data_IF_565101671902
#
_entry.id   IF_565101671902
#
_cell.length_a   1.000
_cell.length_b   1.000
_cell.length_c   1.000
_cell.angle_alpha   90.00
_cell.angle_beta   90.00
_cell.angle_gamma   90.00
#
_symmetry.space_group_name_H-M   'P 1'
#
loop_
_entity.id
_entity.type
_entity.pdbx_description
1 polymer ?
#
# COMPACT_ATOMS: atom_id res chain seq x y z
N UNK A 1 -37.43 10.49 21.63
CA UNK A 1 -36.46 10.74 22.81
C UNK A 1 -36.52 12.60 23.33
N UNK A 2 -36.76 12.67 24.19
CA UNK A 2 -36.32 13.70 25.11
C UNK A 2 -35.81 13.79 26.24
N UNK A 3 -34.91 14.85 26.57
CA UNK A 3 -33.72 15.14 27.74
C UNK A 3 -32.69 14.20 27.49
N UNK A 4 -32.39 14.10 26.19
CA UNK A 4 -30.85 13.52 26.00
C UNK A 4 -29.68 14.62 26.46
N UNK A 5 -28.83 14.09 27.36
CA UNK A 5 -27.61 14.76 27.74
C UNK A 5 -26.64 13.63 27.39
N UNK A 6 -25.03 14.14 28.12
CA UNK A 6 -23.69 13.60 27.59
C UNK A 6 -23.53 12.05 27.58
N UNK A 7 -24.12 11.34 29.08
CA UNK A 7 -24.25 10.37 29.49
C UNK A 7 -25.14 9.27 28.49
N UNK A 8 -26.35 9.93 28.10
CA UNK A 8 -27.50 8.71 27.47
C UNK A 8 -27.71 8.95 26.14
N UNK A 9 -27.06 10.22 25.42
CA UNK A 9 -26.98 9.92 24.04
C UNK A 9 -26.59 9.25 22.92
N UNK A 10 -25.49 8.01 23.35
CA UNK A 10 -25.04 7.21 22.74
C UNK A 10 -25.71 5.73 23.11
N UNK A 11 -26.48 5.82 24.05
CA UNK A 11 -27.60 4.34 23.99
C UNK A 11 -28.44 4.79 23.51
N UNK A 12 -28.97 5.89 22.74
CA UNK A 12 -30.43 6.97 22.15
C UNK A 12 -30.18 6.45 20.59
N UNK A 13 -28.24 6.81 20.35
CA UNK A 13 -28.00 6.39 19.12
C UNK A 13 -27.90 5.16 18.23
N UNK A 14 -26.94 4.33 19.43
CA UNK A 14 -27.12 2.54 19.48
C UNK A 14 -28.44 2.12 19.35
N UNK A 15 -29.64 2.20 20.07
CA UNK A 15 -31.06 2.40 19.77
C UNK A 15 -31.61 2.44 18.30
N UNK A 16 -31.57 3.38 17.99
CA UNK A 16 -32.10 3.74 16.60
C UNK A 16 -31.39 3.19 15.48
N UNK A 17 -29.90 2.62 15.72
CA UNK A 17 -29.13 1.77 14.70
C UNK A 17 -29.73 0.42 14.69
N UNK A 18 -30.71 -0.28 15.66
CA UNK A 18 -30.75 -1.71 15.81
C UNK A 18 -32.05 -2.17 15.55
N UNK A 19 -32.84 -1.25 14.56
CA UNK A 19 -33.77 -0.93 13.51
C UNK A 19 -33.12 -1.89 12.24
N UNK A 20 -31.83 -2.26 12.06
CA UNK A 20 -31.45 -2.62 10.45
C UNK A 20 -31.41 -3.74 10.66
N UNK A 21 -32.21 -4.34 9.47
CA UNK A 21 -32.36 -5.91 9.14
C UNK A 21 -30.56 -6.50 9.08
N UNK A 22 -29.88 -5.39 8.93
CA UNK A 22 -28.36 -6.44 8.11
C UNK A 22 -27.39 -6.20 9.64
N UNK A 23 -27.34 -7.47 9.95
CA UNK A 23 -27.09 -7.67 11.40
C UNK A 23 -25.20 -7.38 11.64
N UNK A 24 -24.34 -7.26 10.55
CA UNK A 24 -23.12 -7.10 10.32
C UNK A 24 -22.92 -5.82 10.68
N UNK A 25 -24.00 -4.90 10.16
CA UNK A 25 -24.35 -3.37 9.93
C UNK A 25 -24.05 -2.99 11.17
N UNK A 26 -25.19 -3.24 12.13
CA UNK A 26 -25.28 -3.06 13.52
C UNK A 26 -24.17 -3.23 14.48
N UNK A 27 -23.36 -4.26 14.70
CA UNK A 27 -22.47 -4.79 15.16
C UNK A 27 -21.42 -3.81 15.07
N UNK A 28 -20.96 -3.52 13.65
CA UNK A 28 -19.92 -2.30 12.85
C UNK A 28 -19.98 -0.74 13.95
N UNK A 29 -21.80 -0.73 13.24
CA UNK A 29 -21.84 0.53 13.64
C UNK A 29 -22.29 1.11 15.38
N UNK A 30 -22.45 -0.25 15.84
CA UNK A 30 -22.96 -0.37 17.79
C UNK A 30 -20.89 0.50 18.20
N UNK A 31 -20.32 -0.19 17.60
CA UNK A 31 -18.73 -0.11 17.71
C UNK A 31 -18.23 1.35 17.57
N UNK A 32 -18.50 1.48 16.14
CA UNK A 32 -18.29 3.05 15.80
C UNK A 32 -18.62 4.06 16.61
N UNK A 33 -20.02 3.61 16.67
CA UNK A 33 -20.66 4.98 17.33
C UNK A 33 -20.34 4.99 19.31
N UNK A 34 -19.96 4.15 19.89
CA UNK A 34 -19.53 3.94 21.06
C UNK A 34 -17.94 4.29 21.43
N UNK A 35 -17.34 3.63 20.35
CA UNK A 35 -15.88 4.69 20.40
C UNK A 35 -15.82 5.89 19.85
N UNK A 36 -16.69 6.77 18.81
CA UNK A 36 -16.44 7.74 19.16
C UNK A 36 -17.22 8.77 19.81
N UNK A 37 -18.16 8.55 20.26
CA UNK A 37 -18.50 9.24 21.52
C UNK A 37 -17.79 9.42 23.15
N UNK A 38 -17.29 8.21 22.99
CA UNK A 38 -15.95 7.97 24.22
C UNK A 38 -14.99 8.77 23.95
N UNK A 39 -14.38 8.92 22.43
CA UNK A 39 -13.46 9.87 22.54
C UNK A 39 -13.50 11.37 22.35
N UNK A 40 -14.93 11.32 22.18
CA UNK A 40 -15.57 13.01 22.81
C UNK A 40 -15.53 13.14 24.07
N UNK A 41 -16.27 12.56 24.99
CA UNK A 41 -15.97 12.68 26.07
C UNK A 41 -14.32 12.64 26.90
N UNK A 42 -13.79 11.43 26.37
CA UNK A 42 -12.25 11.60 26.85
C UNK A 42 -11.49 12.68 26.95
N UNK A 43 -11.40 13.67 25.81
CA UNK A 43 -10.92 15.11 25.75
C UNK A 43 -11.95 15.81 25.59
N UNK A 44 -12.80 15.92 26.31
CA UNK A 44 -13.89 16.77 26.43
C UNK A 44 -13.94 17.91 25.31
N UNK A 45 -14.17 16.80 24.31
CA UNK A 45 -14.11 17.74 22.76
C UNK A 45 -15.34 19.01 23.23
N UNK A 46 -14.32 20.33 22.30
CA UNK A 46 -15.16 21.60 22.55
C UNK A 46 -15.95 21.83 21.40
N UNK A 47 -16.71 22.62 21.36
CA UNK A 47 -17.61 23.30 19.86
C UNK A 47 -16.75 23.52 18.97
N UNK A 48 -15.84 24.37 19.23
CA UNK A 48 -14.63 24.20 18.16
C UNK A 48 -13.73 23.56 17.50
N UNK A 49 -13.47 23.22 18.64
CA UNK A 49 -12.55 21.85 17.75
C UNK A 49 -13.45 20.60 17.63
N UNK A 50 -14.76 20.78 17.45
CA UNK A 50 -15.64 19.91 16.73
C UNK A 50 -15.87 20.57 15.02
N UNK A 51 -15.66 21.39 14.91
CA UNK A 51 -16.11 22.91 14.05
C UNK A 51 -14.70 22.51 13.45
N UNK A 52 -13.51 22.95 13.90
CA UNK A 52 -12.21 22.48 12.95
C UNK A 52 -12.40 21.02 12.35
N UNK A 53 -12.88 19.87 13.46
CA UNK A 53 -13.04 18.69 13.07
C UNK A 53 -13.37 18.48 11.44
N UNK A 54 -14.54 18.69 11.95
CA UNK A 54 -16.31 19.08 10.22
C UNK A 54 -15.47 19.25 9.38
N UNK A 55 -14.52 20.87 9.07
CA UNK A 55 -14.15 21.55 8.65
C UNK A 55 -13.22 20.45 7.64
N UNK A 56 -11.98 20.06 8.35
CA UNK A 56 -11.59 18.67 8.14
C UNK A 56 -11.29 17.69 7.33
N UNK A 57 -12.52 16.90 7.92
CA UNK A 57 -13.20 15.85 7.03
C UNK A 57 -13.96 16.41 5.46
N UNK A 58 -14.40 17.66 6.02
CA UNK A 58 -15.21 18.23 4.77
C UNK A 58 -14.01 18.69 3.71
N UNK A 59 -12.51 19.23 4.21
CA UNK A 59 -12.27 19.64 2.86
C UNK A 59 -10.99 18.05 2.57
N UNK A 60 -11.02 16.98 3.09
CA UNK A 60 -10.49 15.76 3.10
C UNK A 60 -11.71 15.24 2.09
N UNK A 61 -12.90 15.10 1.98
CA UNK A 61 -14.09 15.05 0.79
C UNK A 61 -13.72 15.56 -0.45
N UNK A 62 -13.63 17.03 -0.55
CA UNK A 62 -13.65 18.28 -1.29
C UNK A 62 -12.47 17.88 -2.59
N UNK A 63 -11.07 17.77 -1.98
CA UNK A 63 -9.89 17.34 -2.40
C UNK A 63 -9.54 15.82 -3.38
N UNK A 64 -10.60 14.77 -2.91
CA UNK A 64 -10.56 13.83 -3.32
C UNK A 64 -10.99 13.33 -5.09
N UNK A 65 -10.35 12.93 -5.90
CA UNK A 65 -10.58 13.19 -7.53
C UNK A 65 -10.56 11.35 -7.74
N UNK A 66 -10.92 11.08 -9.03
CA UNK A 66 -10.21 9.93 -9.34
C UNK A 66 -8.78 9.71 -9.63
N UNK A 67 -8.07 10.56 -9.25
CA UNK A 67 -6.72 10.34 -9.12
C UNK A 67 -6.20 10.45 -7.79
N UNK A 68 -6.93 11.09 -6.94
CA UNK A 68 -6.78 11.07 -5.59
C UNK A 68 -7.54 10.95 -4.73
N UNK A 69 -6.86 9.98 -3.61
CA UNK A 69 -8.53 9.16 -2.70
C UNK A 69 -7.57 10.15 -1.28
N UNK A 70 -7.80 11.56 -1.02
CA UNK A 70 -7.44 11.90 0.54
C UNK A 70 -8.37 11.00 1.88
N UNK A 71 -9.34 10.45 1.50
CA UNK A 71 -9.60 9.79 2.52
C UNK A 71 -8.81 8.38 2.82
N UNK A 72 -8.51 7.51 1.82
CA UNK A 72 -7.70 6.96 2.05
C UNK A 72 -6.37 7.01 2.64
N UNK A 73 -5.93 8.04 2.11
CA UNK A 73 -4.50 8.45 2.81
C UNK A 73 -4.52 9.10 4.05
N UNK A 74 -5.58 9.66 4.54
CA UNK A 74 -6.18 9.88 6.05
C UNK A 74 -6.08 8.70 6.49
N UNK A 75 -6.87 7.42 6.13
CA UNK A 75 -6.48 6.60 6.76
C UNK A 75 -5.15 5.83 6.65
N UNK A 76 -4.53 6.04 5.45
CA UNK A 76 -2.77 5.55 5.73
C UNK A 76 -2.46 6.41 6.66
N UNK A 77 -2.54 7.64 6.82
CA UNK A 77 -1.39 8.27 8.26
C UNK A 77 -2.09 8.22 9.07
N UNK A 78 -3.15 7.76 9.44
CA UNK A 78 -3.37 7.44 11.25
C UNK A 78 -3.79 5.58 11.42
N UNK A 79 -2.78 4.84 9.98
CA UNK A 79 -2.36 3.33 10.40
C UNK A 79 -3.91 2.61 10.87
N UNK A 80 -5.06 2.80 10.01
CA UNK A 80 -6.02 2.31 10.28
C UNK A 80 -5.62 1.78 9.17
N UNK A 81 -5.20 1.49 7.96
CA UNK A 81 -5.34 0.92 6.59
C UNK A 81 -4.18 -0.28 7.19
N UNK A 82 -2.71 0.19 7.82
CA UNK A 82 -2.26 -0.85 8.24
C UNK A 82 -2.77 -1.73 8.73
N UNK A 83 -3.26 -1.69 9.91
CA UNK A 83 -4.22 -2.18 10.79
C UNK A 83 -5.53 -3.06 10.39
N UNK A 84 -6.30 -2.74 9.11
CA UNK A 84 -7.41 -3.69 8.45
C UNK A 84 -6.59 -4.85 7.70
N UNK A 85 -5.23 -4.15 7.00
CA UNK A 85 -4.28 -5.28 6.04
C UNK A 85 -4.13 -6.23 7.34
N UNK A 86 -3.07 -5.85 8.63
CA UNK A 86 -2.48 -6.63 9.42
C UNK A 86 -4.05 -7.95 9.77
N UNK A 87 -5.42 -7.47 10.24
CA UNK A 87 -6.40 -8.01 10.59
C UNK A 87 -7.01 -8.78 9.67
N UNK A 88 -6.93 -8.85 8.36
CA UNK A 88 -7.86 -9.28 7.35
C UNK A 88 -6.44 -10.36 6.46
N UNK A 89 -5.23 -10.19 6.67
CA UNK A 89 -3.97 -10.92 5.92
C UNK A 89 -3.19 -11.98 7.22
N UNK A 90 -4.21 -11.89 8.01
CA UNK A 90 -3.16 -13.23 8.76
C UNK A 90 -2.84 -14.23 8.09
N UNK A 91 -1.59 -14.62 7.96
CA UNK A 91 -0.74 -15.71 7.02
C UNK A 91 -0.35 -16.66 7.81
N UNK A 92 0.03 -17.77 7.66
CA UNK A 92 1.27 -18.45 8.49
C UNK A 92 2.51 -18.17 8.54
N UNK A 93 3.23 -18.54 9.19
CA UNK A 93 4.54 -17.96 9.44
C UNK A 93 5.33 -18.63 8.08
N UNK A 94 6.04 -17.78 7.20
CA UNK A 94 6.83 -17.81 6.33
C UNK A 94 6.41 -17.90 5.23
N UNK A 95 4.94 -17.07 4.45
CA UNK A 95 4.70 -16.18 3.75
C UNK A 95 4.89 -15.05 3.97
N UNK A 96 4.82 -14.60 2.74
CA UNK A 96 5.08 -13.37 2.33
C UNK A 96 3.82 -12.05 3.08
N UNK A 97 4.51 -11.56 3.57
CA UNK A 97 3.82 -10.03 4.43
C UNK A 97 2.88 -9.03 3.60
N UNK A 98 1.80 -9.21 3.93
CA UNK A 98 1.25 -8.17 3.18
C UNK A 98 1.03 -6.60 3.52
N UNK A 99 0.91 -5.50 2.68
CA UNK A 99 0.83 -4.37 3.29
C UNK A 99 0.15 -3.75 2.31
N UNK A 100 0.05 -2.13 2.80
CA UNK A 100 -0.71 -1.27 2.10
C UNK A 100 -0.78 -0.95 0.78
N UNK A 101 -1.91 -0.80 0.13
CA UNK A 101 -1.92 -0.93 -1.49
C UNK A 101 -1.27 0.54 -1.72
N UNK A 102 -1.58 1.91 -1.25
CA UNK A 102 -1.26 2.91 -1.76
C UNK A 102 -2.48 3.59 -2.67
N UNK A 103 -2.13 4.92 -2.87
CA UNK A 103 -3.07 5.51 -3.85
C UNK A 103 -2.84 5.85 -5.87
N UNK A 104 -1.77 4.94 -6.08
CA UNK A 104 -1.24 4.99 -6.98
C UNK A 104 -1.28 3.90 -8.05
N UNK A 105 -1.67 2.41 -7.62
CA UNK A 105 -2.32 1.27 -8.63
C UNK A 105 -3.25 1.85 -9.80
N UNK A 106 -2.76 1.47 -10.74
CA UNK A 106 -3.97 2.00 -11.93
C UNK A 106 -4.34 0.22 -12.41
N UNK A 107 -5.65 0.70 -12.85
CA UNK A 107 -6.28 -0.81 -13.62
C UNK A 107 -5.47 -0.57 -15.54
N UNK A 108 -5.34 -1.75 -15.89
CA UNK A 108 -5.10 -1.94 -17.34
C UNK A 108 -3.32 -1.44 -17.72
N UNK A 109 -2.22 -1.78 -16.61
CA UNK A 109 -0.86 -1.50 -16.80
C UNK A 109 -0.55 -2.76 -17.90
N UNK A 110 0.83 -2.16 -18.80
CA UNK A 110 0.82 -2.91 -19.74
C UNK A 110 1.69 -4.07 -19.16
N UNK A 111 1.10 -5.08 -20.18
CA UNK A 111 1.90 -6.27 -20.00
C UNK A 111 2.97 -6.73 -20.65
N UNK A 112 4.04 -6.80 -20.04
CA UNK A 112 5.61 -7.19 -20.68
C UNK A 112 5.37 -8.13 -20.61
N UNK A 113 6.93 -9.09 -21.34
CA UNK A 113 7.95 -9.95 -21.77
C UNK A 113 8.56 -10.14 -20.34
N UNK A 114 9.17 -11.17 -19.50
CA UNK A 114 9.84 -11.25 -18.73
C UNK A 114 11.28 -10.96 -19.23
N UNK A 115 12.09 -9.72 -18.36
CA UNK A 115 13.36 -9.45 -18.53
C UNK A 115 13.20 -7.42 -19.34
N UNK A 116 11.87 -7.83 -19.69
CA UNK A 116 11.79 -6.48 -20.30
C UNK A 116 11.88 -4.82 -19.21
N UNK A 117 12.14 -3.97 -19.80
CA UNK A 117 12.53 -2.63 -18.82
C UNK A 117 10.84 -2.09 -18.73
N UNK A 118 10.43 -2.24 -17.48
CA UNK A 118 8.96 -1.56 -17.54
C UNK A 118 9.09 0.46 -16.89
N UNK A 119 10.30 0.37 -16.74
CA UNK A 119 10.60 1.75 -16.64
C UNK A 119 11.60 2.59 -18.52
N UNK A 120 11.34 1.97 -19.06
CA UNK A 120 11.51 2.50 -20.51
C UNK A 120 11.48 4.01 -20.58
N UNK A 121 12.37 4.46 -21.31
CA UNK A 121 12.50 5.89 -21.29
C UNK A 121 12.18 6.88 -20.71
N UNK A 122 12.68 6.18 -18.74
CA UNK A 122 12.34 6.91 -17.54
C UNK A 122 14.33 7.28 -17.50
N UNK A 123 14.48 8.12 -16.96
CA UNK A 123 15.53 8.63 -16.36
C UNK A 123 16.02 8.16 -14.88
N UNK A 124 16.75 7.09 -14.95
CA UNK A 124 17.51 6.65 -13.22
C UNK A 124 18.54 5.84 -13.24
N UNK A 125 19.04 5.52 -12.50
CA UNK A 125 19.85 4.29 -11.99
C UNK A 125 19.33 3.16 -12.56
N UNK A 126 19.97 2.08 -13.82
CA UNK A 126 19.00 0.93 -13.51
C UNK A 126 19.04 -0.34 -12.51
N UNK A 127 18.34 -0.69 -12.59
CA UNK A 127 17.82 -1.40 -11.61
C UNK A 127 17.46 -2.97 -12.11
N UNK A 128 17.90 -3.91 -11.86
CA UNK A 128 18.01 -5.85 -12.28
C UNK A 128 16.59 -6.37 -10.97
N UNK A 129 15.71 -6.69 -11.12
CA UNK A 129 14.69 -6.86 -10.52
C UNK A 129 14.15 -8.69 -10.71
N UNK A 130 14.60 -9.71 -9.84
CA UNK A 130 14.39 -10.67 -9.85
C UNK A 130 13.81 -12.05 -8.66
N UNK A 131 13.72 -13.29 -9.06
CA UNK A 131 13.12 -13.83 -7.73
C UNK A 131 12.09 -15.11 -8.54
N UNK A 132 11.64 -15.78 -7.43
CA UNK A 132 10.75 -16.57 -7.78
C UNK A 132 9.01 -16.28 -6.88
N UNK A 133 7.60 -17.37 -7.34
CA UNK A 133 6.81 -17.24 -6.32
C UNK A 133 6.47 -18.59 -6.16
N UNK A 134 6.58 -18.76 -5.08
CA UNK A 134 6.15 -19.79 -4.34
C UNK A 134 5.17 -20.28 -3.12
N UNK A 135 4.57 -21.15 -3.22
CA UNK A 135 3.94 -21.84 -1.89
C UNK A 135 4.55 -21.94 -0.77
N UNK A 136 3.46 -21.71 0.34
CA UNK A 136 4.34 -21.92 1.71
C UNK A 136 5.21 -23.41 2.09
N UNK A 137 5.33 -24.76 1.50
CA UNK A 137 5.61 -25.72 0.96
C UNK A 137 6.85 -25.95 0.08
N UNK A 138 7.20 -24.69 -0.73
CA UNK A 138 8.26 -24.53 -1.39
C UNK A 138 7.75 -24.85 -2.73
N UNK A 139 6.66 -25.20 -2.94
CA UNK A 139 6.10 -25.38 -4.62
C UNK A 139 6.36 -24.63 -4.94
N UNK A 140 6.52 -24.98 -6.59
CA UNK A 140 6.73 -23.77 -7.42
C UNK A 140 5.44 -23.19 -8.30
N UNK A 141 5.14 -21.71 -8.38
CA UNK A 141 3.44 -21.63 -8.91
C UNK A 141 3.92 -20.59 -10.43
N UNK A 142 3.45 -21.46 -11.40
CA UNK A 142 3.90 -20.88 -12.61
C UNK A 142 3.07 -20.28 -13.19
N UNK A 143 3.11 -19.16 -14.13
CA UNK A 143 2.10 -18.49 -14.50
C UNK A 143 1.75 -17.75 -13.58
N UNK A 144 1.90 -17.33 -12.17
CA UNK A 144 1.40 -16.44 -11.50
C UNK A 144 1.74 -14.90 -11.76
N UNK A 145 0.55 -13.70 -11.96
CA UNK A 145 0.38 -12.81 -12.53
C UNK A 145 1.00 -11.95 -11.78
N UNK A 146 2.16 -10.87 -11.71
CA UNK A 146 3.04 -9.92 -10.82
C UNK A 146 2.85 -8.49 -11.45
N UNK A 147 1.61 -8.05 -10.99
CA UNK A 147 1.66 -6.73 -11.05
C UNK A 147 2.89 -5.73 -10.80
N UNK A 148 4.03 -4.69 -10.50
CA UNK A 148 5.03 -4.03 -10.08
C UNK A 148 4.36 -2.73 -10.48
N UNK A 149 4.62 -1.92 -9.51
CA UNK A 149 4.68 -0.20 -9.71
C UNK A 149 5.53 0.28 -8.51
N UNK A 150 6.01 2.08 -9.37
CA UNK A 150 7.11 2.11 -8.04
C UNK A 150 6.80 3.72 -8.65
N UNK A 151 7.49 4.66 -8.18
CA UNK A 151 7.99 6.03 -8.19
C UNK A 151 9.14 6.37 -9.49
N UNK A 152 9.56 7.34 -9.85
CA UNK A 152 10.55 7.33 -10.40
C UNK A 152 11.90 7.50 -9.38
N UNK A 153 12.65 7.86 -10.40
CA UNK A 153 14.08 9.05 -9.51
C UNK A 153 13.72 10.38 -8.78
N UNK A 154 12.72 10.96 -9.04
CA UNK A 154 12.29 12.31 -8.79
C UNK A 154 11.07 12.05 -7.56
N UNK A 155 10.55 10.59 -7.19
CA UNK A 155 9.29 10.74 -6.35
C UNK A 155 8.29 10.53 -6.58
N UNK A 156 8.14 10.78 -8.13
CA UNK A 156 6.73 10.56 -8.52
C UNK A 156 6.13 9.44 -9.33
N UNK A 157 5.13 8.83 -8.97
CA UNK A 157 4.05 7.75 -9.69
C UNK A 157 3.94 8.39 -11.29
N UNK A 158 3.97 7.94 -12.33
CA UNK A 158 3.49 8.29 -13.66
C UNK A 158 2.05 8.82 -13.68
N UNK A 159 1.33 8.33 -12.74
CA UNK A 159 -0.13 9.16 -12.90
C UNK A 159 -0.45 10.01 -12.27
N UNK A 160 0.75 10.61 -11.53
CA UNK A 160 0.98 12.30 -11.34
C UNK A 160 1.63 13.56 -12.02
N UNK A 161 2.07 12.82 -13.04
CA UNK A 161 2.41 13.55 -14.39
C UNK A 161 1.48 13.77 -15.44
N UNK A 162 0.67 14.62 -15.69
CA UNK A 162 -0.56 15.17 -16.42
C UNK A 162 -0.04 15.03 -17.96
N UNK A 163 1.20 15.11 -18.33
CA UNK A 163 1.88 15.23 -19.89
C UNK A 163 2.33 13.76 -20.09
N UNK A 164 2.51 12.94 -19.42
CA UNK A 164 2.85 11.36 -20.25
C UNK A 164 1.54 10.78 -21.05
N UNK A 165 2.44 10.52 -21.81
CA UNK A 165 1.62 9.74 -23.38
C UNK A 165 2.11 8.13 -22.90
N UNK A 166 2.69 7.48 -22.36
CA UNK A 166 2.92 6.07 -21.90
C UNK A 166 2.86 6.10 -20.88
N UNK A 167 2.37 4.61 -19.81
CA UNK A 167 2.94 4.62 -18.71
C UNK A 167 3.99 4.55 -17.98
N UNK A 168 4.52 4.16 -17.31
CA UNK A 168 5.75 4.34 -16.88
C UNK A 168 6.58 3.44 -15.37
N UNK A 169 6.91 3.05 -14.44
CA UNK A 169 7.62 2.68 -13.42
C UNK A 169 6.14 1.65 -13.60
N UNK A 170 5.37 1.24 -14.18
CA UNK A 170 4.50 -0.55 -13.93
C UNK A 170 4.43 -1.00 -14.94
N UNK A 171 4.38 -2.34 -14.87
CA UNK A 171 4.13 -3.32 -15.67
C UNK A 171 3.35 -4.48 -15.15
N UNK A 172 2.45 -5.48 -15.81
CA UNK A 172 2.29 -6.24 -15.68
C UNK A 172 2.43 -7.62 -16.26
N UNK A 173 3.59 -8.32 -15.64
CA UNK A 173 4.17 -10.23 -16.22
C UNK A 173 3.72 -11.37 -15.40
N UNK A 174 4.07 -12.45 -15.85
CA UNK A 174 3.94 -13.93 -15.53
C UNK A 174 4.70 -14.45 -15.40
N UNK A 175 5.26 -15.32 -14.45
CA UNK A 175 6.21 -16.04 -13.79
C UNK A 175 6.48 -16.95 -14.98
N UNK A 176 7.73 -17.96 -15.12
CA UNK A 176 7.66 -19.04 -15.99
C UNK A 176 7.72 -20.00 -15.36
N UNK A 177 7.41 -20.92 -16.42
CA UNK A 177 7.23 -22.57 -15.71
C UNK A 177 8.16 -22.69 -15.09
N UNK A 178 8.99 -22.32 -14.18
CA UNK A 178 9.75 -22.26 -12.99
C UNK A 178 9.36 -21.13 -12.10
N UNK A 179 8.21 -20.72 -11.99
CA UNK A 179 8.19 -19.79 -11.16
C UNK A 179 8.49 -18.78 -10.90
N UNK A 180 9.76 -18.07 -11.94
CA UNK A 180 10.86 -17.45 -12.06
C UNK A 180 9.91 -16.17 -12.36
N UNK A 181 10.49 -15.14 -12.24
CA UNK A 181 10.51 -13.64 -12.55
C UNK A 181 11.66 -13.04 -12.58
N UNK A 182 11.26 -11.97 -14.30
CA UNK A 182 12.97 -10.91 -13.82
C UNK A 182 12.32 -9.90 -14.37
N UNK A 183 12.89 -8.67 -14.33
CA UNK A 183 12.38 -7.45 -14.98
C UNK A 183 13.74 -6.61 -15.08
N UNK A 184 13.62 -5.22 -16.26
CA UNK A 184 14.18 -4.07 -15.48
C UNK A 184 13.16 -3.02 -15.27
N UNK A 185 14.02 -1.86 -14.55
CA UNK A 185 13.44 -0.90 -14.11
C UNK A 185 14.48 0.43 -13.86
N UNK A 186 14.79 1.31 -12.73
CA UNK A 186 14.81 2.40 -12.48
C UNK A 186 14.94 2.12 -10.70
N UNK A 187 16.25 2.32 -9.97
CA UNK A 187 15.75 2.48 -8.84
C UNK A 187 15.28 4.08 -8.38
N UNK A 188 13.82 3.45 -7.26
CA UNK A 188 13.50 4.67 -7.00
C UNK A 188 13.77 5.43 -5.58
N UNK A 189 13.23 6.50 -5.51
CA UNK A 189 13.79 7.14 -4.09
C UNK A 189 12.76 6.90 -3.13
N UNK A 190 13.49 7.80 -2.01
CA UNK A 190 12.32 8.00 -1.11
C UNK A 190 11.36 9.00 -1.38
N UNK A 191 10.14 9.09 -1.24
CA UNK A 191 8.97 10.33 -1.48
C UNK A 191 7.53 10.41 -0.42
N UNK A 192 8.18 11.91 -0.78
CA UNK A 192 6.44 12.19 0.40
C UNK A 192 5.25 11.88 -0.23
N UNK A 193 4.73 11.58 0.69
CA UNK A 193 3.20 11.06 0.46
C UNK A 193 2.40 12.88 -0.11
N UNK A 194 1.71 12.60 -0.88
CA UNK A 194 0.60 13.70 -1.45
C UNK A 194 0.37 14.57 0.24
N UNK A 195 0.94 16.36 0.36
CA UNK A 195 1.12 16.45 1.29
C UNK A 195 0.63 18.50 1.48
N UNK A 196 0.14 18.43 0.10
CA UNK A 196 -0.70 19.72 0.00
C UNK A 196 -2.10 19.75 0.31
N UNK A 197 -2.65 18.71 0.94
CA UNK A 197 -4.32 18.73 1.36
C UNK A 197 -4.38 18.83 2.78
N UNK A 198 -5.56 18.51 3.39
CA UNK A 198 -5.90 18.54 4.73
C UNK A 198 -4.83 17.53 5.16
N UNK A 199 -4.62 16.56 5.11
CA UNK A 199 -3.74 15.61 5.68
C UNK A 199 -2.41 15.75 5.92
N UNK A 200 -2.07 16.54 4.56
CA UNK A 200 -0.14 17.20 5.28
C UNK A 200 -0.20 17.99 6.16
N UNK A 201 -1.52 18.96 6.28
CA UNK A 201 -1.76 20.15 7.38
C UNK A 201 -2.07 19.56 8.73
N UNK A 202 -2.26 18.36 8.94
CA UNK A 202 -2.33 17.40 10.41
C UNK A 202 -1.33 17.21 10.40
N UNK A 203 -0.55 16.56 9.03
CA UNK A 203 1.14 16.15 9.63
C UNK A 203 1.95 17.18 10.38
N UNK A 204 1.77 18.04 9.42
CA UNK A 204 2.96 19.14 9.70
C UNK A 204 2.27 19.46 11.48
N UNK A 205 1.00 20.17 11.45
CA UNK A 205 0.86 20.28 12.95
C UNK A 205 1.26 19.33 14.10
N UNK A 206 1.21 17.90 13.65
CA UNK A 206 1.57 16.81 14.46
C UNK A 206 3.13 16.52 14.50
N UNK A 207 3.72 17.64 13.92
CA UNK A 207 5.50 17.00 13.85
C UNK A 207 6.09 16.09 12.75
N UNK A 208 4.85 15.65 11.72
CA UNK A 208 5.28 14.46 11.51
C UNK A 208 5.44 14.88 9.76
N UNK A 209 6.53 13.66 9.07
CA UNK A 209 6.84 13.67 7.93
C UNK A 209 6.17 13.45 6.97
N UNK A 210 6.46 13.86 6.19
CA UNK A 210 5.68 13.12 4.75
C UNK A 210 6.36 11.65 3.76
N UNK A 211 7.31 11.56 4.41
CA UNK A 211 8.31 10.67 3.52
C UNK A 211 8.02 9.03 3.65
N UNK A 212 7.93 8.59 2.61
CA UNK A 212 8.09 7.25 2.84
C UNK A 212 9.56 6.43 2.07
N UNK A 213 10.21 5.32 3.03
CA UNK A 213 11.30 5.06 2.36
C UNK A 213 11.07 3.94 1.28
N UNK A 214 12.86 4.37 0.25
CA UNK A 214 12.01 3.70 -1.22
C UNK A 214 11.55 2.52 -1.14
N UNK A 215 10.86 2.36 -1.95
CA UNK A 215 9.69 0.95 -2.27
C UNK A 215 9.78 0.49 -3.99
N UNK A 216 9.28 -0.95 -3.87
CA UNK A 216 9.21 -0.88 -5.08
C UNK A 216 7.19 -1.44 -4.85
N UNK A 217 6.33 -1.34 -5.29
CA UNK A 217 4.77 -2.18 -5.28
C UNK A 217 4.90 -3.33 -6.07
N UNK A 218 4.20 -4.49 -5.13
CA UNK A 218 3.89 -5.69 -6.07
C UNK A 218 2.46 -5.88 -5.49
N UNK A 219 1.51 -6.56 -6.79
CA UNK A 219 0.32 -7.28 -6.54
C UNK A 219 0.90 -8.80 -7.11
N UNK A 220 0.38 -10.00 -6.67
CA UNK A 220 0.65 -11.05 -7.26
C UNK A 220 -0.64 -11.97 -6.94
N UNK A 221 -1.16 -12.30 -7.95
CA UNK A 221 -2.11 -13.38 -8.52
C UNK A 221 -1.97 -14.54 -8.83
N UNK A 222 -2.27 -15.54 -8.56
CA UNK A 222 -2.29 -17.17 -8.68
C UNK A 222 -3.48 -18.10 -8.33
N UNK A 223 -3.77 -18.76 -9.30
CA UNK A 223 -4.72 -19.63 -9.26
C UNK A 223 -4.94 -20.82 -8.09
N UNK A 224 -5.81 -20.24 -7.00
CA UNK A 224 -5.87 -21.33 -5.74
C UNK A 224 -5.04 -20.73 -4.56
N UNK A 225 -4.41 -19.75 -5.08
CA UNK A 225 -3.47 -18.62 -3.92
C UNK A 225 -4.18 -17.21 -3.55
N UNK A 226 -4.04 -16.89 -2.06
CA UNK A 226 -4.86 -15.29 -1.93
C UNK A 226 -4.15 -14.42 -2.25
N UNK A 227 -4.73 -13.69 -3.12
CA UNK A 227 -3.48 -12.59 -3.84
C UNK A 227 -3.04 -11.50 -2.92
N UNK A 228 -1.98 -11.90 -2.85
CA UNK A 228 -0.75 -10.47 -2.22
C UNK A 228 -0.60 -9.65 -2.66
N UNK A 229 -0.80 -8.18 -2.07
CA UNK A 229 -0.25 -7.00 -2.07
C UNK A 229 0.86 -6.56 -0.91
N UNK A 230 1.91 -6.10 -1.73
CA UNK A 230 3.09 -6.03 -0.54
C UNK A 230 3.81 -4.82 -1.67
N UNK A 231 4.78 -4.81 -0.50
CA UNK A 231 6.23 -3.72 -1.29
C UNK A 231 7.42 -4.64 -0.80
N UNK A 232 8.54 -3.86 -1.43
CA UNK A 232 9.83 -4.62 -0.90
C UNK A 232 10.88 -3.49 -1.06
N UNK A 233 10.88 -2.73 0.31
CA UNK A 233 12.01 -1.79 0.98
C UNK A 233 13.16 -2.21 0.72
N UNK A 234 13.87 -0.67 0.23
CA UNK A 234 15.63 -1.25 0.14
C UNK A 234 15.95 -1.06 1.30
N UNK A 235 17.26 -1.60 1.65
CA UNK A 235 17.96 -1.65 3.63
C UNK A 235 18.84 -0.41 3.09
N UNK A 236 18.84 0.24 4.46
CA UNK A 236 19.33 1.46 4.58
C UNK A 236 18.74 2.59 3.91
N UNK A 237 17.69 2.42 3.06
CA UNK A 237 16.97 3.85 3.37
C UNK A 237 16.08 4.61 3.99
N UNK A 238 15.97 6.06 3.51
CA UNK A 238 15.46 7.04 4.76
C UNK A 238 14.42 6.61 4.86
N UNK A 239 13.76 6.67 6.25
CA UNK A 239 12.51 6.55 6.93
C UNK A 239 12.00 5.74 7.01
N UNK A 240 12.63 4.28 6.85
CA UNK A 240 12.45 2.68 6.98
C UNK A 240 11.70 3.01 8.90
N UNK A 241 12.19 3.26 9.71
CA UNK A 241 11.54 3.33 10.94
C UNK A 241 10.79 4.50 10.98
N UNK A 242 10.33 4.86 9.97
CA UNK A 242 9.39 6.48 10.52
C UNK A 242 8.32 6.35 9.39
N UNK A 243 8.16 5.29 8.27
CA UNK A 243 6.94 5.56 7.61
C UNK A 243 5.90 5.81 7.52
N UNK A 244 5.25 7.21 7.11
CA UNK A 244 4.50 8.16 6.96
C UNK A 244 3.06 7.58 7.55
N UNK A 245 3.05 5.80 6.71
CA UNK A 245 1.91 5.25 6.69
C UNK A 245 1.96 3.80 7.21
N UNK A 246 3.05 3.48 8.22
CA UNK A 246 3.49 2.51 8.95
C UNK A 246 3.37 1.24 8.25
N UNK A 247 3.86 1.03 6.76
CA UNK A 247 3.74 0.25 6.01
C UNK A 247 5.03 -0.87 5.84
N UNK A 248 6.35 -0.61 6.82
CA UNK A 248 7.56 -1.24 6.68
C UNK A 248 7.25 -2.19 7.43
N UNK A 249 7.51 -3.25 7.03
CA UNK A 249 7.71 -4.48 7.83
C UNK A 249 9.30 -5.20 7.57
N UNK A 250 10.07 -5.57 8.87
CA UNK A 250 11.15 -6.38 8.35
C UNK A 250 11.33 -7.23 7.23
N UNK A 251 10.53 -8.12 7.18
CA UNK A 251 10.73 -9.34 6.19
C UNK A 251 10.53 -8.86 4.74
N UNK A 252 10.28 -7.66 4.81
CA UNK A 252 9.99 -6.75 3.44
C UNK A 252 11.18 -5.83 2.50
N UNK A 253 11.94 -5.55 3.83
CA UNK A 253 13.28 -4.54 4.03
C UNK A 253 14.21 -5.81 3.09
N UNK A 254 14.84 -5.78 2.03
CA UNK A 254 15.62 -6.47 1.15
C UNK A 254 16.92 -5.73 0.68
N UNK A 255 17.87 -6.59 0.67
CA UNK A 255 19.44 -5.44 -0.18
C UNK A 255 19.64 -5.24 -1.26
N UNK A 256 19.77 -4.15 -1.75
CA UNK A 256 19.45 -3.88 -2.66
C UNK A 256 20.86 -3.59 -3.56
N UNK A 257 21.89 -4.62 -4.12
CA UNK A 257 23.16 -4.56 -4.34
C UNK A 257 23.52 -3.96 -5.26
N UNK A 258 24.35 -2.79 -5.15
CA UNK A 258 24.85 -2.24 -6.08
C UNK A 258 25.79 -2.54 -6.63
N UNK A 259 26.37 -2.49 -7.87
CA UNK A 259 27.63 -2.55 -8.79
C UNK A 259 27.81 -1.23 -9.18
N UNK A 260 29.22 -1.37 -9.69
CA UNK A 260 29.63 -0.08 -9.62
C UNK A 260 29.67 0.44 -11.31
N UNK A 261 30.28 -0.93 -11.58
CA UNK A 261 30.15 -1.62 -13.45
C UNK A 261 30.40 -2.56 -13.43
N UNK A 262 29.91 -3.33 -14.43
CA UNK A 262 29.74 -5.10 -15.12
C UNK A 262 29.01 -5.17 -15.94
N UNK A 263 29.18 -6.59 -16.21
CA UNK A 263 27.97 -7.62 -16.92
C UNK A 263 26.80 -7.59 -16.00
N UNK A 264 25.58 -6.56 -16.29
CA UNK A 264 24.11 -6.91 -15.73
C UNK A 264 23.45 -7.90 -16.34
N UNK A 265 22.85 -8.97 -15.40
CA UNK A 265 21.98 -10.37 -15.52
C UNK A 265 21.02 -10.48 -16.74
N UNK A 266 20.50 -8.94 -17.74
CA UNK A 266 20.36 -9.11 -19.26
C UNK A 266 21.34 -8.85 -20.08
N UNK A 267 22.60 -9.86 -19.56
CA UNK A 267 24.28 -9.73 -20.26
C UNK A 267 24.80 -8.53 -21.02
N UNK A 268 24.31 -7.38 -20.80
CA UNK A 268 24.65 -6.02 -21.43
C UNK A 268 25.18 -5.64 -20.21
N UNK A 269 26.82 -5.23 -20.91
CA UNK A 269 27.71 -4.39 -19.94
C UNK A 269 27.46 -2.91 -19.63
N UNK A 270 27.22 -2.55 -18.39
CA UNK A 270 27.08 -1.24 -17.99
C UNK A 270 28.39 -0.54 -17.49
N UNK A 271 28.66 0.84 -18.05
CA UNK A 271 29.92 1.68 -17.31
C UNK A 271 29.80 1.97 -16.49
N UNK A 272 28.39 2.73 -16.05
CA UNK A 272 28.04 3.23 -15.02
C UNK A 272 27.23 2.31 -13.75
N UNK A 273 27.05 3.09 -12.77
CA UNK A 273 26.89 1.82 -11.47
C UNK A 273 25.06 1.00 -11.91
N UNK A 274 25.08 0.36 -11.37
CA UNK A 274 23.31 -0.52 -11.38
C UNK A 274 23.52 -1.31 -10.11
N UNK A 275 22.17 -1.74 -10.02
CA UNK A 275 21.43 -2.11 -8.90
C UNK A 275 20.96 -3.46 -9.19
N UNK A 276 20.89 -4.34 -8.20
CA UNK A 276 19.97 -5.83 -8.35
C UNK A 276 19.47 -6.10 -7.06
N UNK A 277 18.10 -6.87 -7.43
CA UNK A 277 17.50 -7.17 -5.92
C UNK A 277 16.98 -8.46 -6.43
N UNK A 278 17.29 -9.74 -5.24
CA UNK A 278 16.54 -11.24 -5.94
C UNK A 278 15.36 -11.12 -4.22
N UNK A 279 14.31 -11.28 -4.93
CA UNK A 279 13.53 -11.44 -3.21
C UNK A 279 12.08 -12.66 -3.78
N UNK A 280 12.01 -13.71 -3.09
CA UNK A 280 11.16 -14.69 -3.34
C UNK A 280 10.24 -14.03 -2.77
N UNK A 281 8.88 -14.35 -3.29
CA UNK A 281 7.34 -14.20 -2.80
C UNK A 281 6.95 -15.49 -2.62
N UNK A 282 6.01 -15.95 -1.05
CA UNK A 282 5.66 -16.79 -0.66
C UNK A 282 4.24 -16.52 -0.32
N UNK A 283 3.31 -17.53 -1.52
CA UNK A 283 2.42 -17.35 -1.16
C UNK A 283 1.34 -18.00 -0.49
N UNK A 284 0.12 -17.93 0.26
CA UNK A 284 -0.91 -18.92 0.90
C UNK A 284 -1.90 -19.06 -0.06
N UNK A 285 -2.32 -20.96 0.31
CA UNK A 285 -2.91 -21.01 -0.83
C UNK A 285 -4.77 -20.67 -0.06
N UNK A 286 -5.43 -20.12 -1.05
CA UNK A 286 -6.55 -19.94 -0.93
C UNK A 286 -7.73 -21.10 0.06
N UNK A 287 -8.25 -20.40 1.36
CA UNK A 287 -8.91 -21.51 2.24
C UNK A 287 -10.37 -21.95 1.15
N UNK A 288 -10.24 -22.74 0.84
CA UNK A 288 -11.90 -23.89 0.16
C UNK A 288 -13.03 -23.39 1.35
N UNK A 289 -13.48 -21.85 0.51
CA UNK A 289 -15.07 -21.92 2.06
C UNK A 289 -16.21 -22.81 1.88
N UNK A 290 -15.99 -24.03 2.54
CA UNK A 290 -17.12 -25.20 2.34
C UNK A 290 -18.06 -24.21 3.06
N UNK A 291 -18.53 -23.47 1.98
CA UNK A 291 -20.29 -23.11 2.25
C UNK A 291 -20.95 -24.24 3.24
N UNK A 292 -21.66 -23.82 4.12
CA UNK A 292 -22.35 -24.29 5.23
C UNK A 292 -23.63 -24.45 4.80
N UNK A 293 -23.81 -25.82 4.36
CA UNK A 293 -25.10 -26.61 3.83
C UNK A 293 -26.03 -26.20 4.66
#
# INVERSE_FOLDING_TARGET
MKNLDERTITQAVIERNSFSSNERLKDVMLSLVQHLHSFAREVQLTEEEWEIGINFLTAVGQICSPTRQEFILLSDTLGLSTLVIAQNHKKPLGCTEATVFGPFHVQDAPHLELGSNMSEGVKGTPWFVSGAIKGIDGQIIPNAEIEAWQADDEGFYDVQKPDLEKYQGRAVFHADQNGKYHFQTIVPEAYPIPHDGPVGKMLEALNRHPWRPAHLHFMISAPGYERLVTHVFKDESAYLDSDAVFGVRTSLIAQWIKHENGVAPNGEYHSNPFYTLEFDFILNKEQVKVEAA
#
